data_IF_038529738807
#
_entry.id   IF_038529738807
#
_cell.length_a   1.000
_cell.length_b   1.000
_cell.length_c   1.000
_cell.angle_alpha   90.00
_cell.angle_beta   90.00
_cell.angle_gamma   90.00
#
_symmetry.space_group_name_H-M   'P 1'
#
loop_
_entity.id
_entity.type
_entity.pdbx_description
1 polymer ?
#
# COMPACT_ATOMS: atom_id res chain seq x y z
N UNK A 1 -8.90 0.04 -10.08
CA UNK A 1 -8.21 -1.30 -8.97
C UNK A 1 -8.77 -1.12 -7.36
N UNK A 2 -8.56 -2.49 -6.95
CA UNK A 2 -9.20 -2.56 -5.48
C UNK A 2 -9.02 -4.47 -5.13
N UNK A 3 -7.43 -4.82 -5.69
CA UNK A 3 -7.51 -5.93 -4.73
C UNK A 3 -6.44 -6.32 -3.61
N UNK A 4 -6.43 -7.52 -3.53
CA UNK A 4 -5.77 -7.97 -1.87
C UNK A 4 -4.00 -7.95 -2.25
N UNK A 5 -3.31 -7.19 -1.62
CA UNK A 5 -2.31 -6.94 -1.89
C UNK A 5 -1.13 -8.31 -0.97
N UNK A 6 -0.60 -8.97 -0.91
CA UNK A 6 0.49 -9.35 -0.47
C UNK A 6 1.97 -8.81 -1.14
N UNK A 7 2.77 -8.22 0.23
CA UNK A 7 4.21 -7.95 -0.30
C UNK A 7 5.03 -7.93 1.39
N UNK A 8 6.54 -7.49 0.98
CA UNK A 8 7.23 -7.87 2.15
C UNK A 8 7.30 -6.41 2.82
N UNK A 9 7.54 -6.07 4.31
CA UNK A 9 7.74 -5.08 5.10
C UNK A 9 8.80 -4.35 3.88
N UNK A 10 9.86 -4.34 3.11
CA UNK A 10 10.65 -3.59 2.69
C UNK A 10 9.82 -2.97 1.23
N UNK A 11 8.77 -3.83 0.62
CA UNK A 11 8.25 -3.90 -0.34
C UNK A 11 7.29 -3.06 -0.22
N UNK A 12 6.56 -2.55 1.02
CA UNK A 12 5.85 -2.06 1.95
C UNK A 12 6.16 -0.51 2.34
N UNK A 13 7.37 -0.55 2.00
CA UNK A 13 8.08 0.25 3.05
C UNK A 13 7.25 1.91 2.94
N UNK A 14 7.45 2.74 3.85
CA UNK A 14 6.90 4.72 3.72
C UNK A 14 5.56 4.36 3.63
N UNK A 15 4.61 3.54 3.06
CA UNK A 15 2.80 3.52 3.05
C UNK A 15 2.58 3.16 4.77
N UNK A 16 1.63 4.04 4.84
CA UNK A 16 1.05 4.21 6.58
C UNK A 16 -0.09 2.85 6.08
N UNK A 17 0.50 1.79 5.78
CA UNK A 17 -0.35 0.54 5.68
C UNK A 17 0.02 -0.72 7.07
N UNK A 18 -1.47 -1.01 7.01
CA UNK A 18 -1.80 -1.89 8.26
C UNK A 18 -1.58 -3.60 7.67
N UNK A 19 -0.67 -4.37 8.46
CA UNK A 19 -1.09 -6.04 8.34
C UNK A 19 -2.51 -6.28 8.50
N UNK A 20 -3.53 -7.21 7.80
CA UNK A 20 -4.20 -7.56 7.88
C UNK A 20 -5.13 -6.48 7.57
N UNK A 21 -4.91 -5.25 7.53
CA UNK A 21 -6.01 -4.55 7.11
C UNK A 21 -5.94 -3.57 6.04
N UNK A 22 -5.15 -3.44 5.53
CA UNK A 22 -5.00 -2.15 4.54
C UNK A 22 -3.66 -3.25 2.83
N UNK A 23 -2.70 -4.08 4.26
CA UNK A 23 -2.48 -5.03 3.17
C UNK A 23 -1.74 -6.71 3.39
N UNK A 24 -1.86 -7.63 3.39
CA UNK A 24 -0.67 -8.87 3.84
C UNK A 24 0.54 -8.39 3.94
N UNK A 25 1.48 -8.63 4.74
CA UNK A 25 2.90 -8.68 4.62
C UNK A 25 3.42 -9.84 5.07
N UNK A 26 4.16 -10.25 4.50
CA UNK A 26 5.08 -11.39 4.69
C UNK A 26 6.61 -11.52 4.35
N UNK A 27 8.08 -12.09 4.72
CA UNK A 27 9.08 -11.65 4.75
C UNK A 27 9.47 -12.92 4.11
N UNK A 28 8.95 -13.80 4.77
CA UNK A 28 9.79 -15.03 4.08
C UNK A 28 9.21 -15.72 2.54
N UNK A 29 9.56 -16.74 1.82
CA UNK A 29 8.85 -16.98 1.20
C UNK A 29 7.58 -17.83 0.96
N UNK A 30 8.17 -19.03 1.66
CA UNK A 30 6.92 -19.46 2.68
C UNK A 30 5.64 -19.24 2.85
N UNK A 31 5.93 -18.05 4.05
CA UNK A 31 4.73 -17.43 4.59
C UNK A 31 4.41 -16.47 3.38
N UNK A 32 4.88 -16.12 2.44
CA UNK A 32 4.62 -15.00 1.64
C UNK A 32 3.34 -16.01 0.25
N UNK A 33 3.70 -17.09 -0.10
CA UNK A 33 2.87 -18.20 -0.63
C UNK A 33 2.07 -18.45 0.38
N UNK A 34 2.04 -18.92 1.57
CA UNK A 34 0.72 -19.48 2.49
C UNK A 34 -0.21 -18.27 2.57
N UNK A 35 0.34 -17.18 2.59
CA UNK A 35 -0.98 -15.28 2.07
C UNK A 35 -0.96 -15.50 0.79
N UNK A 36 -0.55 -15.51 -0.04
CA UNK A 36 -1.40 -16.04 -1.19
C UNK A 36 -2.59 -17.10 -1.38
N UNK A 37 -2.27 -17.98 -1.14
CA UNK A 37 -3.25 -19.51 -1.21
C UNK A 37 -4.56 -18.69 -0.04
N UNK A 38 -3.96 -18.28 1.07
CA UNK A 38 -4.86 -17.69 2.09
C UNK A 38 -6.05 -16.97 1.51
N UNK A 39 -5.55 -15.56 0.48
CA UNK A 39 -6.07 -14.97 0.04
C UNK A 39 -7.27 -15.17 -1.16
N UNK A 40 -6.55 -16.30 -2.03
CA UNK A 40 -7.23 -16.62 -3.04
C UNK A 40 -8.81 -17.76 -2.34
N UNK A 41 -8.42 -18.37 -1.30
CA UNK A 41 -8.73 -19.57 -0.60
C UNK A 41 -10.19 -18.79 0.05
N UNK A 42 -9.93 -18.10 0.67
CA UNK A 42 -11.09 -16.75 1.65
C UNK A 42 -11.45 -15.61 1.01
N UNK A 43 -12.30 -15.91 0.37
CA UNK A 43 -13.00 -14.53 -0.07
C UNK A 43 -13.23 -13.63 0.87
N UNK A 44 -13.52 -13.91 2.27
CA UNK A 44 -14.55 -12.69 3.34
C UNK A 44 -12.82 -11.68 3.12
N UNK A 45 -12.12 -12.97 3.46
CA UNK A 45 -10.59 -11.99 4.23
C UNK A 45 -10.06 -11.09 2.81
N UNK A 46 -10.20 -11.93 1.83
CA UNK A 46 -10.11 -11.08 0.42
C UNK A 46 -10.36 -9.82 0.69
N UNK A 47 -11.89 -9.96 0.78
CA UNK A 47 -12.66 -8.78 0.25
C UNK A 47 -12.62 -7.49 1.32
N UNK A 48 -12.60 -8.05 2.51
CA UNK A 48 -11.83 -6.74 3.05
C UNK A 48 -11.19 -6.06 3.29
N UNK A 49 -9.80 -6.81 3.05
CA UNK A 49 -8.56 -6.10 2.44
C UNK A 49 -8.88 -4.89 1.30
N UNK A 50 -9.36 -5.85 0.23
CA UNK A 50 -10.01 -5.01 -1.19
C UNK A 50 -10.78 -3.06 -0.83
N UNK A 51 -11.38 -3.64 -0.22
CA UNK A 51 -12.51 -2.51 0.42
C UNK A 51 -11.58 -1.70 0.81
N UNK A 52 -10.52 -1.96 2.55
CA UNK A 52 -10.01 -1.25 3.16
C UNK A 52 -8.54 -0.40 2.44
N UNK A 53 -7.97 -0.82 1.62
CA UNK A 53 -7.19 -0.78 0.67
C UNK A 53 -7.89 0.22 -0.10
N UNK A 54 -8.38 0.01 -0.85
CA UNK A 54 -9.44 1.16 -1.84
C UNK A 54 -9.45 2.36 -1.17
N UNK A 55 -10.58 2.61 -0.25
CA UNK A 55 -10.84 3.18 0.79
C UNK A 55 -9.41 4.26 1.41
N UNK A 56 -8.49 3.49 1.55
CA UNK A 56 -7.57 4.19 2.06
C UNK A 56 -6.98 5.05 1.00
N UNK A 57 -6.19 4.41 -0.43
CA UNK A 57 -5.68 4.97 -1.24
C UNK A 57 -6.75 6.28 -1.76
N UNK A 58 -8.18 6.14 -1.71
CA UNK A 58 -8.96 6.89 -2.16
C UNK A 58 -8.95 8.61 -1.34
N UNK A 59 -8.95 8.16 0.00
CA UNK A 59 -8.59 9.37 0.82
C UNK A 59 -6.77 9.83 1.25
N UNK A 60 -5.89 9.15 0.69
CA UNK A 60 -4.68 9.70 1.33
C UNK A 60 -3.97 9.60 -0.04
N UNK A 61 -3.80 8.51 -0.87
CA UNK A 61 -3.07 8.49 -2.32
C UNK A 61 -3.29 9.17 -3.16
N UNK A 62 -3.55 10.54 -3.69
CA UNK A 62 -3.73 11.19 -4.85
C UNK A 62 -2.25 11.55 -5.71
N UNK A 63 -1.64 11.11 -7.05
CA UNK A 63 -0.84 11.44 -7.21
C UNK A 63 -0.82 12.95 -7.42
N UNK A 64 -1.54 14.26 -7.78
CA UNK A 64 -1.62 15.61 -7.42
C UNK A 64 -0.80 16.01 -6.09
N UNK A 65 -1.26 15.12 -5.29
CA UNK A 65 -0.39 15.80 -3.74
C UNK A 65 0.94 15.13 -3.76
N UNK A 66 1.26 14.34 -4.53
CA UNK A 66 2.72 13.45 -4.52
C UNK A 66 3.52 14.41 -5.36
N UNK A 67 2.98 14.98 -6.33
CA UNK A 67 3.67 16.21 -7.61
C UNK A 67 3.24 17.47 -7.02
N UNK A 68 2.28 17.79 -6.64
CA UNK A 68 2.56 19.20 -5.28
C UNK A 68 3.53 19.60 -4.13
N UNK A 69 3.72 18.27 -4.12
CA UNK A 69 5.16 18.32 -2.90
C UNK A 69 6.47 17.89 -3.47
N UNK A 70 6.61 17.29 -4.15
CA UNK A 70 7.73 16.98 -5.34
C UNK A 70 8.42 18.79 -5.89
N UNK A 71 7.43 19.28 -6.42
CA UNK A 71 7.50 20.12 -7.03
C UNK A 71 7.59 21.72 -5.71
N UNK A 72 6.95 21.59 -5.00
CA UNK A 72 7.28 22.62 -3.80
C UNK A 72 8.76 22.27 -3.29
N UNK A 73 9.24 21.47 -3.40
CA UNK A 73 10.36 21.32 -2.80
C UNK A 73 11.80 21.41 -3.89
N UNK A 74 11.50 20.91 -5.20
CA UNK A 74 11.63 21.29 -6.31
C UNK A 74 12.11 23.03 -6.03
N UNK A 75 11.26 23.89 -6.09
CA UNK A 75 11.19 25.48 -6.10
C UNK A 75 11.80 25.94 -4.88
N UNK A 76 12.03 25.25 -3.82
CA UNK A 76 12.70 25.93 -2.67
C UNK A 76 14.04 25.42 -2.91
N UNK A 77 14.84 24.00 -3.46
CA UNK A 77 15.60 24.06 -4.08
C UNK A 77 16.53 25.16 -5.10
N UNK A 78 15.89 25.15 -5.98
CA UNK A 78 16.07 26.46 -6.60
C UNK A 78 16.17 27.87 -6.24
N UNK A 79 15.22 28.38 -5.16
CA UNK A 79 15.26 29.68 -4.68
C UNK A 79 16.17 29.70 -3.43
N UNK A 80 17.28 28.94 -3.66
CA UNK A 80 18.33 28.27 -2.72
C UNK A 80 17.90 28.52 -1.05
N UNK A 81 17.18 28.15 -0.58
CA UNK A 81 16.68 27.61 0.55
C UNK A 81 16.39 26.03 1.14
#
# INVERSE_FOLDING_TARGET
MGKAIVSTAIGAEGLPLEHGQHIWLADEAERFAEAVIHLLQDRAARRQIEVAARAFVACHSSWDRAAAAFAGICQEVVAGK
#
